data_IF_938904693493
#
_entry.id   IF_938904693493
#
_cell.length_a   1.000
_cell.length_b   1.000
_cell.length_c   1.000
_cell.angle_alpha   90.00
_cell.angle_beta   90.00
_cell.angle_gamma   90.00
#
_symmetry.space_group_name_H-M   'P 1'
#
loop_
_entity.id
_entity.type
_entity.pdbx_description
1 polymer ?
#
# COMPACT_ATOMS: atom_id res chain seq x y z
N UNK A 1 9.21 -24.95 -21.41
CA UNK A 1 10.13 -24.15 -20.66
C UNK A 1 9.93 -22.74 -20.83
N UNK A 2 9.46 -22.04 -20.51
CA UNK A 2 8.95 -20.37 -20.31
C UNK A 2 10.54 -19.61 -19.77
N UNK A 3 10.71 -18.78 -20.40
CA UNK A 3 11.51 -17.71 -20.38
C UNK A 3 11.17 -17.27 -19.22
N UNK A 4 12.30 -17.23 -18.07
CA UNK A 4 12.24 -15.98 -16.93
C UNK A 4 12.57 -14.88 -17.54
N UNK A 5 11.96 -14.12 -18.19
CA UNK A 5 12.39 -13.46 -18.42
C UNK A 5 11.77 -12.41 -17.65
N UNK A 6 13.30 -11.53 -16.58
CA UNK A 6 13.24 -10.68 -15.49
C UNK A 6 12.27 -9.61 -15.60
N UNK A 7 11.36 -9.58 -14.37
CA UNK A 7 11.05 -8.50 -13.69
C UNK A 7 10.18 -8.67 -12.71
N UNK A 8 9.22 -9.23 -12.83
CA UNK A 8 7.79 -9.81 -12.25
C UNK A 8 6.88 -11.00 -12.23
N UNK A 9 6.50 -12.07 -11.49
CA UNK A 9 4.94 -12.61 -12.29
C UNK A 9 3.78 -12.10 -12.40
N UNK A 10 2.79 -12.58 -12.78
CA UNK A 10 1.75 -12.23 -12.91
C UNK A 10 0.54 -12.11 -11.75
N UNK A 11 1.13 -13.79 -10.83
CA UNK A 11 0.73 -13.65 -9.29
C UNK A 11 1.53 -11.84 -8.76
N UNK A 12 2.33 -11.88 -8.66
CA UNK A 12 2.70 -10.56 -8.31
C UNK A 12 2.39 -8.76 -8.79
N UNK A 13 1.79 -9.06 -9.77
CA UNK A 13 1.23 -8.33 -10.37
C UNK A 13 -0.23 -7.82 -10.29
N UNK A 14 -0.96 -9.22 -10.02
CA UNK A 14 -2.29 -9.33 -9.65
C UNK A 14 -2.70 -9.32 -8.11
N UNK A 15 -1.41 -9.17 -7.07
CA UNK A 15 -1.46 -9.24 -6.21
C UNK A 15 -1.21 -7.63 -5.52
N UNK A 16 -0.76 -7.03 -6.61
CA UNK A 16 0.13 -5.80 -6.43
C UNK A 16 -1.10 -4.64 -6.49
N UNK A 17 -2.40 -5.44 -7.77
CA UNK A 17 -3.17 -4.31 -8.02
C UNK A 17 -4.22 -4.55 -7.02
N UNK A 18 -4.55 -5.88 -6.73
CA UNK A 18 -5.35 -5.73 -5.51
C UNK A 18 -5.30 -4.92 -4.78
N UNK A 19 -3.84 -4.93 -3.92
CA UNK A 19 -3.38 -3.67 -2.79
C UNK A 19 -3.80 -2.16 -3.48
N UNK A 20 -3.67 -1.80 -4.29
CA UNK A 20 -3.83 -0.63 -5.26
C UNK A 20 -5.17 -0.41 -4.90
N UNK A 21 -6.42 -1.43 -5.32
CA UNK A 21 -7.30 -1.13 -5.31
C UNK A 21 -8.06 -1.18 -4.30
N UNK A 22 -7.37 -1.67 -2.95
CA UNK A 22 -7.86 -1.80 -1.72
C UNK A 22 -7.33 -0.54 -0.63
N UNK A 23 -6.18 0.64 -1.21
CA UNK A 23 -5.78 1.76 -1.34
C UNK A 23 -6.71 2.43 -1.49
N UNK A 24 -7.24 2.36 -2.74
CA UNK A 24 -7.93 3.56 -3.40
C UNK A 24 -9.43 3.81 -2.50
N UNK A 25 -10.09 2.37 -2.74
CA UNK A 25 -11.23 2.24 -1.80
C UNK A 25 -11.26 3.02 -0.49
N UNK A 26 -9.97 2.08 0.54
CA UNK A 26 -9.73 2.68 1.57
C UNK A 26 -9.57 4.88 1.79
N UNK A 27 -9.07 4.85 0.74
CA UNK A 27 -8.79 6.26 0.76
C UNK A 27 -10.07 7.40 0.70
N UNK A 28 -10.79 6.43 -0.64
CA UNK A 28 -12.12 7.57 -1.13
C UNK A 28 -13.02 7.25 0.23
N UNK A 29 -13.59 6.86 0.98
CA UNK A 29 -14.04 6.34 2.26
C UNK A 29 -13.63 7.26 3.25
N UNK A 30 -12.46 7.37 3.43
CA UNK A 30 -11.42 8.63 4.25
C UNK A 30 -12.05 10.00 3.52
N UNK A 31 -11.90 10.53 2.44
CA UNK A 31 -12.05 11.16 2.18
C UNK A 31 -13.73 12.08 2.02
N UNK A 32 -14.57 10.67 1.92
CA UNK A 32 -16.04 10.93 2.10
C UNK A 32 -16.14 11.50 3.75
N UNK A 33 -15.28 10.93 4.55
CA UNK A 33 -15.50 11.12 6.04
C UNK A 33 -14.98 12.65 6.45
N UNK A 34 -14.03 12.99 5.72
CA UNK A 34 -13.45 14.40 5.65
C UNK A 34 -14.54 15.32 4.89
N UNK A 35 -14.81 15.20 3.93
CA UNK A 35 -16.13 16.27 3.52
C UNK A 35 -16.99 16.24 4.21
N UNK A 36 -17.85 15.15 4.72
CA UNK A 36 -18.90 15.43 5.59
C UNK A 36 -18.88 15.92 7.18
N UNK A 37 -17.56 16.29 7.49
CA UNK A 37 -16.52 16.67 8.46
C UNK A 37 -17.03 15.38 9.94
N UNK A 38 -17.06 14.44 9.54
CA UNK A 38 -17.25 13.08 10.52
C UNK A 38 -16.20 12.87 11.26
N UNK A 39 -15.68 13.61 12.32
CA UNK A 39 -14.19 12.99 12.95
C UNK A 39 -14.11 12.11 13.71
N UNK A 40 -15.47 11.23 13.76
CA UNK A 40 -14.76 9.90 14.24
C UNK A 40 -15.38 9.24 13.09
N UNK A 41 -15.56 8.81 12.27
CA UNK A 41 -15.79 7.96 10.77
C UNK A 41 -14.57 8.56 10.56
N UNK A 42 -13.53 9.43 10.28
CA UNK A 42 -12.12 9.87 9.96
C UNK A 42 -10.72 9.14 10.67
N UNK A 43 -11.49 9.44 11.83
CA UNK A 43 -10.16 8.86 12.60
C UNK A 43 -9.51 7.10 12.26
N UNK A 44 -11.31 6.48 12.47
CA UNK A 44 -11.80 5.02 11.80
C UNK A 44 -10.79 5.07 10.44
N UNK A 45 -11.21 5.72 9.53
CA UNK A 45 -10.88 5.48 8.20
C UNK A 45 -9.61 5.57 7.93
N UNK A 46 -8.94 6.79 8.29
CA UNK A 46 -7.78 6.99 8.35
C UNK A 46 -6.47 5.80 9.04
N UNK A 47 -7.11 5.08 9.73
CA UNK A 47 -6.44 3.51 10.20
C UNK A 47 -6.22 2.64 9.45
N UNK A 48 -7.58 2.62 8.89
CA UNK A 48 -7.65 1.70 7.83
C UNK A 48 -7.18 2.21 6.59
N UNK A 49 -6.99 3.04 6.17
CA UNK A 49 -5.91 3.23 5.02
C UNK A 49 -4.54 3.43 5.43
N UNK A 50 -4.06 3.61 6.70
CA UNK A 50 -2.88 3.24 6.60
C UNK A 50 -2.49 2.04 6.83
N UNK A 51 -3.37 1.00 7.77
CA UNK A 51 -3.11 -0.53 7.34
C UNK A 51 -3.17 -1.17 5.86
N UNK A 52 -3.82 -0.48 4.73
CA UNK A 52 -3.92 -1.02 3.87
C UNK A 52 -2.60 -0.71 3.23
N UNK A 53 -1.97 0.93 3.44
CA UNK A 53 -0.49 1.26 2.90
C UNK A 53 0.67 0.51 3.33
N UNK A 54 0.32 0.41 4.81
CA UNK A 54 1.49 -0.55 5.34
C UNK A 54 1.33 -2.60 4.19
N UNK A 55 0.23 -2.59 4.57
CA UNK A 55 0.15 -4.14 3.74
C UNK A 55 1.08 -3.67 2.04
N UNK A 56 1.10 -2.41 1.67
CA UNK A 56 1.20 -2.63 0.09
C UNK A 56 2.49 -2.05 0.21
N UNK A 57 3.26 -1.50 1.05
CA UNK A 57 4.25 -1.26 1.42
C UNK A 57 5.64 -2.36 1.90
N UNK A 58 5.01 -3.18 2.56
CA UNK A 58 5.18 -4.43 3.44
C UNK A 58 5.69 -5.49 1.98
N UNK A 59 4.48 -5.58 1.37
CA UNK A 59 4.12 -6.10 -0.06
C UNK A 59 5.43 -6.01 -0.64
N UNK A 60 5.84 -4.95 -1.26
CA UNK A 60 6.88 -4.40 -2.16
C UNK A 60 8.19 -4.47 -1.34
N UNK A 61 8.22 -4.46 0.01
CA UNK A 61 9.75 -4.76 0.82
C UNK A 61 9.88 -6.04 0.82
N UNK A 62 8.88 -7.09 0.59
CA UNK A 62 9.40 -8.51 0.58
C UNK A 62 9.29 -9.35 -1.04
N UNK A 63 9.38 -8.21 -1.93
CA UNK A 63 9.64 -8.90 -3.26
C UNK A 63 10.72 -7.86 -4.46
N UNK A 64 11.68 -7.18 -2.72
CA UNK A 64 12.52 -6.31 -3.43
C UNK A 64 12.58 -5.29 -4.37
N UNK A 65 11.06 -4.73 -4.39
CA UNK A 65 11.16 -3.06 -4.92
C UNK A 65 11.42 -2.50 -4.24
N UNK A 66 11.00 -2.59 -2.84
CA UNK A 66 11.63 -1.27 -2.10
C UNK A 66 13.05 -2.08 -1.42
N UNK A 67 13.74 -1.13 -2.12
CA UNK A 67 15.05 -1.22 -1.40
C UNK A 67 14.91 -0.36 -0.42
N UNK A 68 15.26 -1.13 0.98
CA UNK A 68 15.51 0.35 1.75
C UNK A 68 16.65 1.20 1.23
N UNK A 69 16.29 2.34 1.42
CA UNK A 69 17.02 3.81 1.19
C UNK A 69 18.20 3.68 1.82
N UNK A 70 18.99 3.27 1.45
CA UNK A 70 20.48 3.15 2.28
C UNK A 70 20.85 4.48 2.79
N UNK A 71 20.29 5.29 3.21
CA UNK A 71 20.13 6.32 3.96
C UNK A 71 19.44 6.89 5.31
N UNK A 72 18.28 6.14 5.59
CA UNK A 72 17.53 7.02 6.64
C UNK A 72 17.38 5.77 7.89
N UNK A 73 18.65 4.73 8.19
CA UNK A 73 18.37 4.30 9.57
C UNK A 73 19.12 4.80 10.35
N UNK A 74 19.75 5.66 10.36
CA UNK A 74 21.06 6.79 11.21
C UNK A 74 20.14 8.03 11.60
N UNK A 75 19.49 8.22 12.09
CA UNK A 75 19.30 9.08 13.41
C UNK A 75 19.52 8.70 14.44
N UNK A 76 20.25 9.37 14.76
CA UNK A 76 21.19 8.88 16.36
C UNK A 76 20.40 9.47 17.54
#
# INVERSE_FOLDING_TARGET
MGEKNGVFDESFLLKYRQLLDAEDTAFDELEHAYEDGDRSHFENDLSEWRSVVERRLAFLERHGVMSSMPGLTSFT
#
